data_IF_805548238504
#
_entry.id   IF_805548238504
#
_cell.length_a   1.000
_cell.length_b   1.000
_cell.length_c   1.000
_cell.angle_alpha   90.00
_cell.angle_beta   90.00
_cell.angle_gamma   90.00
#
_symmetry.space_group_name_H-M   'P 1'
#
loop_
_entity.id
_entity.type
_entity.pdbx_description
1 polymer ?
#
# COMPACT_ATOMS: atom_id res chain seq x y z
N UNK A 1 1.30 6.14 -21.24
CA UNK A 1 2.27 5.41 -20.23
C UNK A 1 1.50 4.61 -19.25
N UNK A 2 1.29 5.54 -18.42
CA UNK A 2 0.47 5.18 -16.93
C UNK A 2 -0.59 3.97 -16.88
N UNK A 3 -1.54 4.50 -18.20
CA UNK A 3 -2.35 3.63 -18.30
C UNK A 3 -2.51 2.43 -18.90
N UNK A 4 -1.05 1.84 -19.47
CA UNK A 4 -0.53 0.71 -19.91
C UNK A 4 0.03 0.16 -18.90
N UNK A 5 1.02 1.22 -17.49
CA UNK A 5 1.13 -0.14 -16.01
C UNK A 5 -0.20 -0.61 -15.60
N UNK A 6 -0.86 0.72 -16.02
CA UNK A 6 -2.17 0.43 -14.75
C UNK A 6 -2.66 -1.05 -15.53
N UNK A 7 -2.97 -1.06 -16.57
CA UNK A 7 -3.40 -2.11 -17.63
C UNK A 7 -2.93 -3.33 -17.59
N UNK A 8 -1.50 -3.60 -17.52
CA UNK A 8 -0.64 -4.76 -17.04
C UNK A 8 -0.45 -5.00 -15.49
N UNK A 9 -0.67 -4.49 -14.96
CA UNK A 9 -0.61 -4.59 -13.27
C UNK A 9 -2.51 -4.82 -12.95
N UNK A 10 -3.50 -4.84 -13.61
CA UNK A 10 -4.59 -5.13 -13.28
C UNK A 10 -4.92 -6.58 -14.17
N UNK A 11 -4.49 -6.90 -15.32
CA UNK A 11 -4.47 -8.41 -15.36
C UNK A 11 -3.32 -9.02 -14.89
N UNK A 12 -2.21 -8.77 -14.82
CA UNK A 12 -1.40 -9.49 -13.37
C UNK A 12 -1.74 -10.12 -12.35
N UNK A 13 -2.75 -9.01 -11.85
CA UNK A 13 -3.35 -9.28 -10.67
C UNK A 13 -4.53 -10.51 -10.52
N UNK A 14 -4.75 -10.76 -9.00
CA UNK A 14 -5.48 -11.81 -8.54
C UNK A 14 -7.31 -12.04 -9.44
N UNK A 15 -7.63 -10.92 -9.45
CA UNK A 15 -8.87 -10.87 -10.58
C UNK A 15 -8.27 -10.73 -11.66
N UNK A 16 -7.34 -10.80 -12.22
CA UNK A 16 -7.14 -10.86 -14.17
C UNK A 16 -8.12 -10.26 -14.65
N UNK A 17 -8.04 -9.11 -14.59
CA UNK A 17 -9.06 -7.85 -15.16
C UNK A 17 -8.88 -8.27 -16.86
N UNK A 18 -10.05 -7.93 -17.47
CA UNK A 18 -9.87 -7.66 -18.63
C UNK A 18 -10.82 -6.60 -19.62
N UNK A 19 -9.87 -5.88 -20.25
CA UNK A 19 -10.68 -4.74 -20.69
C UNK A 19 -11.85 -4.85 -21.12
N UNK A 20 -13.07 -3.80 -21.10
CA UNK A 20 -14.16 -4.01 -22.03
C UNK A 20 -13.72 -3.42 -23.00
N UNK A 21 -13.94 -3.60 -24.37
CA UNK A 21 -13.23 -2.78 -25.63
C UNK A 21 -14.27 -1.76 -25.80
N UNK A 22 -13.65 -0.22 -25.92
CA UNK A 22 -14.55 1.09 -26.01
C UNK A 22 -13.79 2.17 -27.12
N UNK A 23 -14.46 2.39 -27.38
CA UNK A 23 -14.03 3.79 -28.86
C UNK A 23 -13.05 4.64 -27.73
N UNK A 24 -13.38 4.54 -26.92
CA UNK A 24 -12.94 5.79 -25.58
C UNK A 24 -11.79 5.51 -24.77
N UNK A 25 -10.43 6.07 -25.53
CA UNK A 25 -9.58 6.34 -24.31
C UNK A 25 -9.31 7.29 -23.14
N UNK A 26 -9.92 7.95 -22.93
CA UNK A 26 -10.47 8.77 -21.63
C UNK A 26 -10.40 7.77 -20.44
N UNK A 27 -11.57 7.21 -20.85
CA UNK A 27 -12.24 6.13 -19.92
C UNK A 27 -12.00 4.97 -20.54
N UNK A 28 -11.44 4.13 -19.10
CA UNK A 28 -10.98 2.22 -19.92
C UNK A 28 -12.23 1.76 -18.49
N UNK A 29 -12.93 0.42 -19.27
CA UNK A 29 -13.63 -0.21 -17.87
C UNK A 29 -12.99 -1.55 -18.10
N UNK A 30 -13.19 -2.23 -16.95
CA UNK A 30 -12.46 -3.82 -16.73
C UNK A 30 -13.54 -4.44 -16.25
N UNK A 31 -13.37 -5.51 -16.26
CA UNK A 31 -14.17 -6.53 -15.53
C UNK A 31 -12.67 -7.76 -15.12
N UNK A 32 -13.45 -8.71 -13.98
CA UNK A 32 -12.66 -9.95 -13.70
C UNK A 32 -13.02 -10.75 -14.69
N UNK A 33 -11.55 -11.26 -14.64
CA UNK A 33 -11.68 -12.39 -15.81
C UNK A 33 -11.37 -13.73 -14.81
N UNK A 34 -11.30 -13.31 -13.47
CA UNK A 34 -11.31 -14.69 -12.37
C UNK A 34 -12.37 -14.66 -12.36
N UNK A 35 -13.29 -16.06 -12.03
CA UNK A 35 -14.85 -16.27 -11.82
C UNK A 35 -14.81 -15.73 -10.35
N UNK A 36 -13.73 -16.27 -9.67
CA UNK A 36 -13.67 -16.19 -7.68
C UNK A 36 -13.87 -14.55 -7.34
N UNK A 37 -13.79 -13.82 -8.22
CA UNK A 37 -14.21 -12.26 -8.08
C UNK A 37 -14.70 -11.71 -8.67
N UNK A 38 -16.01 -11.28 -8.15
CA UNK A 38 -16.77 -10.16 -8.79
C UNK A 38 -16.63 -8.80 -8.83
N UNK A 39 -15.50 -8.74 -9.34
CA UNK A 39 -14.78 -7.24 -9.15
C UNK A 39 -15.28 -6.32 -10.97
N UNK A 40 -14.78 -4.77 -10.75
CA UNK A 40 -15.01 -4.27 -11.88
C UNK A 40 -14.20 -2.98 -11.54
N UNK A 41 -13.36 -2.24 -12.74
CA UNK A 41 -12.23 -1.41 -12.82
C UNK A 41 -13.06 -0.33 -13.74
N UNK A 42 -12.87 1.02 -13.48
CA UNK A 42 -12.59 2.26 -14.05
C UNK A 42 -11.84 3.13 -13.67
N UNK A 43 -10.77 3.03 -15.13
CA UNK A 43 -9.67 4.49 -14.74
C UNK A 43 -10.11 5.53 -15.96
N UNK A 44 -10.47 6.41 -15.03
CA UNK A 44 -10.85 7.77 -15.77
C UNK A 44 -9.22 8.73 -15.76
N UNK A 45 -8.87 9.27 -17.33
CA UNK A 45 -8.04 10.13 -17.29
C UNK A 45 -8.56 11.38 -17.32
N UNK A 46 -7.61 12.15 -16.05
CA UNK A 46 -8.24 13.89 -16.24
C UNK A 46 -7.37 14.72 -15.85
N UNK A 47 -7.61 15.93 -16.37
CA UNK A 47 -6.44 17.05 -16.84
C UNK A 47 -6.10 17.86 -15.18
N UNK A 48 -7.82 17.89 -15.10
CA UNK A 48 -7.72 18.55 -13.56
C UNK A 48 -9.12 17.83 -12.67
N UNK A 49 -8.21 17.89 -11.38
CA UNK A 49 -9.47 17.32 -10.37
C UNK A 49 -10.86 18.54 -10.03
N UNK A 50 -11.63 17.81 -10.21
CA UNK A 50 -13.65 18.42 -10.34
C UNK A 50 -13.94 17.68 -9.03
N UNK A 51 -14.96 17.80 -8.90
CA UNK A 51 -15.77 18.10 -7.52
C UNK A 51 -16.23 16.16 -7.43
N UNK A 52 -16.07 15.68 -7.00
CA UNK A 52 -16.54 14.15 -6.69
C UNK A 52 -18.27 13.98 -7.33
N UNK A 53 -19.04 14.76 -7.13
CA UNK A 53 -20.23 14.65 -8.29
C UNK A 53 -20.15 14.67 -9.54
N UNK A 54 -18.87 15.62 -10.35
CA UNK A 54 -19.02 16.11 -11.77
C UNK A 54 -18.38 14.86 -12.24
N UNK A 55 -17.26 14.18 -11.48
CA UNK A 55 -16.35 12.94 -11.68
C UNK A 55 -18.02 11.62 -11.81
N UNK A 56 -18.57 11.36 -10.49
CA UNK A 56 -19.46 10.43 -10.70
C UNK A 56 -20.57 10.94 -12.41
N UNK A 57 -21.00 11.91 -12.34
CA UNK A 57 -21.75 12.06 -13.56
C UNK A 57 -21.28 11.60 -14.81
N UNK A 58 -19.82 12.12 -14.60
CA UNK A 58 -18.56 11.96 -16.08
C UNK A 58 -19.11 10.11 -16.53
N UNK A 59 -18.25 9.76 -15.22
CA UNK A 59 -18.34 8.03 -15.21
C UNK A 59 -19.46 7.36 -15.68
N UNK A 60 -20.76 7.76 -15.08
CA UNK A 60 -22.59 7.12 -15.26
C UNK A 60 -22.65 7.28 -16.76
N UNK A 61 -22.33 8.66 -17.17
CA UNK A 61 -23.16 9.19 -19.16
C UNK A 61 -21.92 7.73 -19.56
N UNK A 62 -20.48 7.88 -19.12
CA UNK A 62 -19.81 7.05 -20.29
C UNK A 62 -19.66 5.42 -19.98
N UNK A 63 -20.51 4.64 -18.62
CA UNK A 63 -20.45 3.51 -18.24
C UNK A 63 -21.55 2.88 -19.67
N UNK A 64 -20.87 1.94 -19.87
CA UNK A 64 -21.83 0.77 -20.91
C UNK A 64 -22.96 0.73 -20.36
N UNK A 65 -24.24 0.11 -21.49
CA UNK A 65 -25.22 -0.26 -21.19
C UNK A 65 -25.34 -1.57 -20.19
N UNK A 66 -24.37 -2.35 -21.19
CA UNK A 66 -24.05 -4.01 -20.46
C UNK A 66 -23.80 -4.37 -19.12
N UNK A 67 -23.21 -2.87 -18.58
CA UNK A 67 -22.24 -2.72 -17.06
C UNK A 67 -23.42 -2.37 -16.44
N UNK A 68 -24.16 -1.20 -16.85
CA UNK A 68 -25.53 -1.14 -15.74
C UNK A 68 -26.52 -1.92 -15.60
N UNK A 69 -26.38 -3.17 -16.41
CA UNK A 69 -27.69 -3.83 -16.08
C UNK A 69 -26.98 -4.98 -15.38
N UNK A 70 -25.56 -4.96 -14.65
CA UNK A 70 -25.18 -5.65 -13.65
C UNK A 70 -24.80 -5.16 -12.63
N UNK A 71 -26.18 -6.26 -11.12
CA UNK A 71 -26.38 -5.41 -10.53
C UNK A 71 -25.00 -5.06 -9.69
N UNK A 72 -24.29 -5.79 -9.27
CA UNK A 72 -23.51 -5.44 -8.67
C UNK A 72 -22.07 -4.85 -9.06
N UNK A 73 -22.51 -4.21 -10.38
CA UNK A 73 -21.39 -3.08 -10.85
C UNK A 73 -21.16 -2.12 -9.43
N UNK A 74 -22.83 -1.21 -9.23
CA UNK A 74 -22.00 -0.15 -8.58
C UNK A 74 -21.23 -0.21 -6.95
N UNK A 75 -21.77 -1.79 -6.65
CA UNK A 75 -20.80 -1.97 -5.20
C UNK A 75 -19.54 -2.66 -5.32
N UNK A 76 -19.16 -2.95 -6.50
CA UNK A 76 -17.95 -3.55 -6.63
C UNK A 76 -16.86 -3.29 -7.78
N UNK A 77 -17.17 -2.05 -7.60
CA UNK A 77 -16.38 -1.28 -8.89
C UNK A 77 -15.66 -0.29 -8.13
N UNK A 78 -14.04 -0.08 -8.62
CA UNK A 78 -12.99 0.71 -8.26
C UNK A 78 -13.13 1.76 -9.52
N UNK A 79 -13.34 2.99 -8.94
CA UNK A 79 -12.61 3.75 -9.38
C UNK A 79 -11.78 4.89 -9.36
N UNK A 80 -10.16 4.70 -10.51
CA UNK A 80 -9.56 5.06 -10.14
C UNK A 80 -9.21 6.66 -11.07
N UNK A 81 -8.95 7.57 -10.84
CA UNK A 81 -9.04 8.94 -11.32
C UNK A 81 -7.37 9.02 -11.50
N UNK A 82 -6.75 9.19 -12.52
CA UNK A 82 -5.25 9.56 -12.98
C UNK A 82 -5.90 10.97 -13.21
N UNK A 83 -3.89 11.23 -12.24
CA UNK A 83 -4.22 13.04 -12.33
C UNK A 83 -2.74 12.65 -12.16
N UNK A 84 -2.62 13.75 -13.36
CA UNK A 84 -0.74 14.22 -13.30
C UNK A 84 -0.44 15.41 -12.68
N UNK A 85 0.39 15.28 -11.60
CA UNK A 85 1.48 16.22 -11.57
C UNK A 85 2.64 16.55 -12.34
N UNK A 86 2.72 18.04 -12.17
CA UNK A 86 4.28 18.29 -12.34
C UNK A 86 5.53 17.90 -12.13
N UNK A 87 4.81 18.30 -10.66
CA UNK A 87 5.85 17.35 -9.54
C UNK A 87 5.35 16.86 -8.12
N UNK A 88 6.30 16.16 -7.39
CA UNK A 88 5.44 15.92 -6.25
C UNK A 88 5.46 16.56 -5.29
N UNK A 89 6.21 17.96 -4.97
CA UNK A 89 6.05 18.77 -4.86
C UNK A 89 5.00 19.84 -4.55
N UNK A 90 4.11 19.22 -5.35
CA UNK A 90 3.05 20.25 -5.61
C UNK A 90 2.08 19.07 -4.78
N UNK A 91 2.14 18.05 -4.05
CA UNK A 91 1.08 17.16 -4.16
C UNK A 91 -0.20 18.34 -2.92
N UNK A 92 0.35 18.82 -1.86
CA UNK A 92 -0.40 20.14 -0.61
C UNK A 92 -1.05 20.61 -1.30
N UNK A 93 -1.03 21.14 -2.50
CA UNK A 93 -2.22 21.88 -3.22
C UNK A 93 -3.64 21.07 -3.83
N UNK A 94 -3.49 19.88 -3.33
CA UNK A 94 -4.64 19.18 -4.41
C UNK A 94 -5.01 18.16 -3.24
N UNK A 95 -4.10 17.76 -2.23
CA UNK A 95 -4.79 16.82 -0.73
C UNK A 95 -6.07 16.87 -0.27
N UNK A 96 -6.62 18.51 -0.29
CA UNK A 96 -8.18 18.88 0.08
C UNK A 96 -9.12 17.88 -1.08
N UNK A 97 -8.53 18.49 -2.02
CA UNK A 97 -9.65 17.83 -3.12
C UNK A 97 -9.53 16.71 -3.57
N UNK A 98 -8.34 15.75 -3.56
CA UNK A 98 -7.90 14.52 -3.54
C UNK A 98 -8.86 13.53 -2.46
N UNK A 99 -8.91 14.31 -1.12
CA UNK A 99 -9.57 14.07 -0.17
C UNK A 99 -11.39 13.39 -0.45
N UNK A 100 -11.59 14.80 -0.52
CA UNK A 100 -12.86 14.83 -0.96
C UNK A 100 -13.55 13.93 -2.04
N UNK A 101 -12.56 13.83 -2.75
CA UNK A 101 -13.05 12.72 -4.08
C UNK A 101 -12.95 11.13 -3.56
N UNK A 102 -11.78 11.01 -2.82
CA UNK A 102 -11.82 9.31 -2.18
C UNK A 102 -12.81 9.30 -0.91
N UNK A 103 -12.82 10.01 -0.12
CA UNK A 103 -14.06 9.84 1.15
C UNK A 103 -15.77 9.84 0.77
N UNK A 104 -15.79 10.64 -1.19
CA UNK A 104 -17.11 10.50 -0.98
C UNK A 104 -17.54 9.19 -1.67
N UNK A 105 -18.36 8.70 -0.52
CA UNK A 105 -19.01 7.25 -0.74
C UNK A 105 -20.19 7.21 -1.90
N UNK A 106 -20.76 8.38 -2.41
CA UNK A 106 -21.46 7.97 -3.70
C UNK A 106 -21.34 6.80 -4.89
N UNK A 107 -22.38 6.42 -5.60
CA UNK A 107 -22.20 5.63 -6.81
C UNK A 107 -20.71 5.07 -6.69
N UNK A 108 -19.39 5.00 -6.31
CA UNK A 108 -18.03 3.51 -6.85
C UNK A 108 -17.15 4.40 -5.66
N UNK A 109 -16.28 3.41 -5.38
CA UNK A 109 -15.52 3.28 -4.58
C UNK A 109 -13.92 4.43 -5.24
N UNK A 110 -13.64 5.34 -4.61
CA UNK A 110 -12.59 6.25 -5.20
C UNK A 110 -11.43 6.40 -5.40
N UNK A 111 -10.35 6.27 -5.66
CA UNK A 111 -8.65 6.63 -5.73
C UNK A 111 -8.45 7.62 -6.34
N UNK A 112 -7.84 8.72 -6.18
CA UNK A 112 -6.99 9.13 -6.69
C UNK A 112 -5.96 8.52 -6.89
N UNK A 113 -5.21 8.25 -7.85
CA UNK A 113 -3.50 8.25 -8.57
C UNK A 113 -3.53 9.13 -8.95
N UNK A 114 -2.03 10.26 -8.19
CA UNK A 114 -1.61 11.03 -8.57
C UNK A 114 -0.27 10.51 -9.20
N UNK A 115 0.50 10.88 -10.51
CA UNK A 115 1.81 10.64 -10.63
C UNK A 115 2.46 11.44 -11.62
N UNK A 116 3.46 11.59 -11.28
CA UNK A 116 4.42 12.53 -12.29
C UNK A 116 4.85 11.55 -13.76
N UNK A 117 5.66 12.47 -14.56
CA UNK A 117 5.82 12.02 -16.12
C UNK A 117 7.45 10.95 -15.68
N UNK A 118 8.01 11.71 -14.90
CA UNK A 118 9.20 11.26 -13.94
C UNK A 118 9.18 9.70 -13.76
N UNK A 119 8.18 9.56 -13.06
CA UNK A 119 8.24 8.87 -11.89
C UNK A 119 7.45 7.09 -12.88
N UNK A 120 6.76 7.88 -13.46
CA UNK A 120 5.92 6.95 -14.95
C UNK A 120 7.03 6.02 -15.90
N UNK A 121 7.62 7.01 -16.19
CA UNK A 121 8.89 6.63 -17.21
C UNK A 121 9.68 5.60 -16.37
N UNK A 122 10.46 6.07 -14.98
CA UNK A 122 11.16 5.17 -14.19
C UNK A 122 10.29 3.91 -14.80
N UNK A 123 8.80 3.58 -13.37
CA UNK A 123 8.28 2.53 -13.40
C UNK A 123 8.11 1.77 -14.80
N UNK A 124 7.91 2.70 -15.83
CA UNK A 124 8.08 1.67 -17.62
C UNK A 124 9.14 1.08 -17.70
N UNK A 125 9.68 1.44 -17.64
CA UNK A 125 11.54 1.22 -17.95
C UNK A 125 12.25 -0.09 -16.89
N UNK A 126 11.71 -0.32 -16.03
CA UNK A 126 11.34 -0.90 -14.84
C UNK A 126 10.98 -2.21 -15.48
N UNK A 127 9.54 -2.29 -15.48
CA UNK A 127 8.80 -3.25 -16.01
C UNK A 127 9.17 -3.52 -17.56
N UNK A 128 9.48 -2.90 -18.47
CA UNK A 128 9.95 -3.00 -19.95
C UNK A 128 11.31 -4.13 -19.73
N UNK A 129 12.00 -4.44 -18.63
CA UNK A 129 13.16 -5.26 -18.39
C UNK A 129 12.60 -6.60 -17.74
N UNK A 130 11.06 -6.29 -17.89
CA UNK A 130 10.99 -7.45 -17.53
C UNK A 130 10.98 -8.30 -15.86
N UNK A 131 10.87 -7.17 -15.48
CA UNK A 131 10.63 -7.09 -14.03
C UNK A 131 9.56 -6.89 -12.99
N UNK A 132 9.18 -7.53 -12.09
CA UNK A 132 8.00 -7.34 -11.61
C UNK A 132 7.46 -6.24 -10.97
N UNK A 133 6.20 -5.77 -10.36
CA UNK A 133 6.50 -4.58 -9.72
C UNK A 133 6.25 -5.17 -8.37
N UNK A 134 5.90 -6.64 -8.09
CA UNK A 134 5.88 -7.12 -6.34
C UNK A 134 6.99 -7.05 -6.07
N UNK A 135 8.21 -7.32 -6.82
CA UNK A 135 10.29 -7.26 -6.61
C UNK A 135 10.20 -6.30 -6.23
N UNK A 136 9.62 -4.83 -6.87
CA UNK A 136 9.89 -3.68 -6.38
C UNK A 136 9.99 -2.93 -5.31
N UNK A 137 8.41 -3.28 -4.82
CA UNK A 137 7.76 -3.13 -3.66
C UNK A 137 7.94 -3.71 -2.18
N UNK A 138 8.99 -4.86 -2.58
CA UNK A 138 8.87 -5.66 -0.76
C UNK A 138 10.73 -5.60 -1.36
N UNK A 139 11.56 -4.72 -2.17
CA UNK A 139 13.13 -4.12 -1.79
C UNK A 139 13.19 -3.28 -0.42
N UNK A 140 14.00 -3.53 0.33
CA UNK A 140 14.17 -2.92 1.67
C UNK A 140 15.00 -1.50 0.99
N UNK A 141 15.33 -1.68 0.27
CA UNK A 141 16.77 -0.32 -0.01
C UNK A 141 15.64 0.77 -0.43
N UNK A 142 14.78 0.52 -1.65
CA UNK A 142 14.25 1.25 -2.22
C UNK A 142 13.32 1.73 -1.00
N UNK A 143 12.62 1.00 -0.11
CA UNK A 143 11.72 1.50 1.06
C UNK A 143 12.48 2.65 2.44
N UNK A 144 13.50 2.34 2.48
CA UNK A 144 14.47 2.90 3.22
C UNK A 144 14.41 3.95 2.68
N UNK A 145 14.69 4.52 1.44
CA UNK A 145 15.54 5.70 0.66
C UNK A 145 14.06 6.51 0.54
N UNK A 146 12.55 5.64 0.48
CA UNK A 146 11.73 6.27 0.36
C UNK A 146 10.91 6.86 1.42
N UNK A 147 11.21 6.19 2.78
CA UNK A 147 10.94 6.54 4.15
C UNK A 147 11.29 8.05 4.62
N UNK A 148 13.35 8.34 3.90
CA UNK A 148 13.93 9.89 4.06
C UNK A 148 13.06 10.55 2.75
N UNK A 149 12.94 10.43 2.01
CA UNK A 149 13.04 10.65 0.83
C UNK A 149 10.99 10.73 0.01
N UNK A 150 10.23 10.69 0.96
CA UNK A 150 8.90 10.90 0.14
C UNK A 150 8.67 11.45 -1.29
N UNK A 151 9.06 12.36 -1.29
CA UNK A 151 8.83 13.73 -2.61
C UNK A 151 9.48 13.17 -3.36
N UNK A 152 10.22 12.25 -3.14
CA UNK A 152 11.25 11.87 -4.75
C UNK A 152 10.65 10.83 -5.49
N UNK A 153 10.77 11.36 -6.84
CA UNK A 153 9.97 10.90 -7.74
C UNK A 153 10.59 9.69 -8.59
N UNK A 154 10.17 8.25 -8.13
CA UNK A 154 10.95 7.19 -8.11
C UNK A 154 10.06 5.97 -8.69
N UNK A 155 10.56 4.94 -9.58
CA UNK A 155 9.83 3.72 -9.86
C UNK A 155 9.08 3.09 -8.44
N UNK A 156 9.16 3.07 -7.43
CA UNK A 156 9.51 2.70 -6.41
C UNK A 156 8.10 3.66 -5.48
N UNK A 157 8.46 5.11 -5.17
CA UNK A 157 6.89 5.46 -4.88
C UNK A 157 5.53 5.90 -5.72
N UNK A 158 5.80 5.48 -6.84
CA UNK A 158 4.52 5.76 -7.98
C UNK A 158 3.89 3.49 -7.83
N UNK A 159 5.09 2.65 -7.41
CA UNK A 159 4.41 1.56 -7.21
C UNK A 159 3.80 1.47 -5.61
N UNK A 160 4.27 1.67 -4.89
CA UNK A 160 3.68 1.81 -3.62
C UNK A 160 2.38 2.54 -3.44
N UNK A 161 2.47 3.79 -4.31
CA UNK A 161 0.79 4.32 -4.71
C UNK A 161 -0.67 3.66 -5.39
N UNK A 162 0.29 2.82 -6.23
CA UNK A 162 -0.28 1.65 -6.77
C UNK A 162 -1.01 0.67 -6.03
N UNK A 163 -0.17 -0.31 -4.83
CA UNK A 163 -0.41 -0.56 -3.90
C UNK A 163 -1.32 -0.48 -3.14
N UNK A 164 -1.09 0.69 -2.40
CA UNK A 164 -2.21 1.73 -1.75
C UNK A 164 -3.51 2.18 -2.40
N UNK A 165 -4.02 2.50 -3.50
CA UNK A 165 -5.01 2.93 -4.22
C UNK A 165 -5.70 1.85 -4.99
N UNK A 166 -4.87 0.41 -5.28
CA UNK A 166 -5.92 -0.54 -5.63
C UNK A 166 -5.89 -1.71 -5.09
N UNK A 167 -7.04 -1.86 -4.55
CA UNK A 167 -7.18 -2.88 -3.64
C UNK A 167 -7.62 -4.67 -3.90
N UNK A 168 -7.09 -4.59 -5.31
CA UNK A 168 -7.14 -5.85 -6.05
C UNK A 168 -5.48 -6.52 -6.15
N UNK A 169 -4.47 -5.33 -5.59
CA UNK A 169 -3.53 -5.76 -5.55
C UNK A 169 -2.69 -6.42 -4.31
N UNK A 170 -2.35 -7.26 -4.02
CA UNK A 170 -1.67 -8.17 -3.02
C UNK A 170 -0.34 -8.01 -3.27
N UNK A 171 0.79 -7.23 -1.78
CA UNK A 171 1.85 -7.18 -1.19
C UNK A 171 2.06 -8.84 -1.33
N UNK A 172 3.66 -9.33 -1.90
CA UNK A 172 3.77 -10.33 -1.56
C UNK A 172 3.89 -10.41 -0.20
N UNK A 173 3.55 -11.78 0.56
CA UNK A 173 3.59 -12.25 1.86
C UNK A 173 5.50 -12.68 2.03
N UNK A 174 6.24 -12.04 2.67
CA UNK A 174 7.41 -13.02 2.92
C UNK A 174 7.27 -13.55 4.16
N UNK A 175 6.95 -14.72 4.48
CA UNK A 175 6.77 -15.42 5.39
C UNK A 175 7.97 -15.86 6.46
N UNK A 176 8.22 -14.41 7.25
CA UNK A 176 9.26 -14.56 8.20
C UNK A 176 8.47 -15.08 9.13
N UNK A 177 8.72 -16.47 9.89
CA UNK A 177 9.32 -16.61 11.15
C UNK A 177 9.63 -15.18 12.14
N UNK A 178 8.58 -15.08 12.86
CA UNK A 178 9.24 -13.49 14.01
C UNK A 178 9.79 -14.28 15.32
N UNK A 179 10.90 -13.98 15.26
CA UNK A 179 11.67 -14.50 16.60
C UNK A 179 10.79 -13.76 17.53
N UNK A 180 10.30 -14.18 18.83
CA UNK A 180 9.23 -14.26 20.01
C UNK A 180 10.37 -12.90 20.70
N UNK A 181 9.62 -12.17 21.05
CA UNK A 181 10.53 -10.85 21.65
C UNK A 181 10.95 -10.89 22.68
N UNK A 182 10.63 -11.99 23.62
CA UNK A 182 11.06 -12.65 24.72
C UNK A 182 12.64 -12.99 23.95
N UNK A 183 13.03 -14.30 22.87
CA UNK A 183 14.22 -14.62 22.34
C UNK A 183 14.97 -13.66 22.57
N UNK A 184 13.99 -12.21 21.46
CA UNK A 184 15.26 -11.43 21.20
C UNK A 184 15.90 -10.86 22.04
N UNK A 185 14.83 -10.31 23.26
CA UNK A 185 15.35 -9.87 24.98
C UNK A 185 16.45 -10.52 25.78
N UNK A 186 16.26 -12.08 25.71
CA UNK A 186 17.06 -12.76 25.92
C UNK A 186 18.84 -13.05 25.32
N UNK A 187 18.55 -13.05 24.00
CA UNK A 187 19.90 -12.43 23.08
C UNK A 187 20.34 -11.66 23.46
N UNK A 188 20.21 -10.48 23.27
CA UNK A 188 20.47 -8.83 23.92
C UNK A 188 20.95 -9.09 25.21
N UNK A 189 19.98 -9.95 26.11
CA UNK A 189 20.73 -9.64 27.56
C UNK A 189 21.71 -10.79 27.80
N UNK A 190 21.90 -12.02 26.79
CA UNK A 190 22.80 -12.80 26.80
C UNK A 190 24.49 -12.42 26.18
N UNK A 191 23.78 -11.34 25.50
CA UNK A 191 25.62 -10.15 24.83
C UNK A 191 25.69 -9.55 25.62
N UNK A 192 25.36 -8.86 26.44
CA UNK A 192 25.92 -8.22 27.85
C UNK A 192 26.35 -9.24 29.38
N UNK A 193 25.77 -10.36 28.93
CA UNK A 193 26.19 -11.30 29.84
C UNK A 193 25.10 -10.82 31.25
N UNK A 194 24.31 -10.40 30.85
CA UNK A 194 23.25 -9.98 31.88
C UNK A 194 21.75 -11.34 31.52
N UNK A 195 21.44 -11.78 31.07
CA UNK A 195 20.75 -13.27 30.94
C UNK A 195 20.57 -13.77 32.66
N UNK A 196 21.92 -14.16 32.81
CA UNK A 196 21.64 -15.17 34.07
C UNK A 196 21.22 -13.96 35.54
N UNK A 197 21.89 -12.80 35.71
CA UNK A 197 21.25 -11.77 36.55
C UNK A 197 19.24 -11.87 36.42
N UNK A 198 19.04 -11.47 35.15
CA UNK A 198 17.92 -10.79 34.57
C UNK A 198 16.73 -12.17 35.09
N UNK A 199 17.30 -13.73 35.08
CA UNK A 199 16.35 -14.84 35.53
C UNK A 199 16.10 -14.98 36.89
N UNK A 200 17.71 -14.37 37.68
CA UNK A 200 17.37 -14.57 39.35
C UNK A 200 16.70 -13.65 39.51
N UNK A 201 16.61 -12.26 39.36
CA UNK A 201 15.44 -11.09 39.63
C UNK A 201 14.07 -11.74 39.44
N UNK A 202 14.28 -12.70 37.88
CA UNK A 202 12.12 -12.81 37.63
C UNK A 202 12.06 -14.06 38.89
N UNK A 203 13.07 -15.17 38.90
CA UNK A 203 12.80 -15.73 39.73
C UNK A 203 12.04 -15.84 41.14
N UNK A 204 12.90 -14.58 41.99
CA UNK A 204 12.65 -13.80 43.26
C UNK A 204 11.59 -13.40 43.10
N UNK A 205 10.76 -12.27 42.20
CA UNK A 205 9.73 -11.98 42.12
C UNK A 205 8.44 -12.66 41.93
N UNK A 206 8.44 -13.69 40.87
CA UNK A 206 7.94 -14.75 40.58
C UNK A 206 7.75 -15.58 42.15
N UNK A 207 8.48 -15.87 42.96
CA UNK A 207 8.24 -16.36 44.20
C UNK A 207 7.79 -15.32 45.12
N UNK A 208 7.23 -14.52 44.87
CA UNK A 208 6.61 -13.17 45.67
C UNK A 208 7.03 -12.56 46.66
N UNK A 209 8.21 -12.29 46.37
CA UNK A 209 9.38 -11.53 47.00
C UNK A 209 8.97 -10.24 46.39
N UNK A 210 9.17 -9.12 46.79
CA UNK A 210 9.02 -7.55 46.95
C UNK A 210 10.56 -7.25 46.24
N UNK A 211 10.08 -6.20 45.21
CA UNK A 211 11.22 -5.51 44.35
C UNK A 211 12.54 -5.05 45.44
N UNK A 212 11.94 -4.04 46.65
CA UNK A 212 12.79 -4.05 47.79
C UNK A 212 13.79 -4.99 48.31
N UNK A 213 13.08 -6.11 48.60
CA UNK A 213 14.05 -7.48 48.91
C UNK A 213 15.02 -7.72 48.03
N UNK A 214 14.67 -8.00 46.80
CA UNK A 214 15.51 -8.79 45.54
C UNK A 214 16.26 -7.83 45.12
N UNK A 215 16.18 -6.07 45.50
CA UNK A 215 17.07 -5.23 45.11
C UNK A 215 18.21 -4.88 46.04
N UNK A 216 17.47 -5.20 47.48
CA UNK A 216 18.92 -5.27 48.53
C UNK A 216 19.73 -6.39 48.48
N UNK A 217 18.96 -7.48 48.18
CA UNK A 217 19.69 -8.97 48.03
C UNK A 217 20.90 -8.56 46.76
N UNK A 218 20.39 -8.01 45.75
CA UNK A 218 21.58 -8.44 45.13
C UNK A 218 22.44 -7.07 44.89
N UNK A 219 22.65 -5.83 45.46
CA UNK A 219 23.15 -5.22 45.97
C UNK A 219 24.35 -5.44 47.05
N UNK A 220 23.44 -6.51 48.39
CA UNK A 220 24.86 -6.55 48.80
C UNK A 220 25.76 -8.11 48.32
N UNK A 221 25.05 -9.14 47.59
CA UNK A 221 25.82 -10.06 46.72
C UNK A 221 27.41 -8.91 45.58
N UNK A 222 27.04 -7.59 45.34
CA UNK A 222 27.72 -7.37 44.48
C UNK A 222 28.79 -6.46 45.65
N UNK A 223 28.77 -6.33 46.62
CA UNK A 223 29.13 -5.63 47.91
C UNK A 223 30.56 -6.49 48.38
N UNK A 224 29.61 -7.41 48.23
CA UNK A 224 30.80 -8.84 49.33
C UNK A 224 31.59 -9.73 48.29
N UNK A 225 32.17 -9.05 47.29
CA UNK A 225 33.70 -9.15 46.77
C UNK A 225 34.39 -7.84 46.34
#
# INVERSE_FOLDING_TARGET
MIKQIIQQVAENSPCQFRKFEMPSDEIRFYYSGNPDYQRFLVVLDVGQLSSPSELNNKVQERTPPELLKIPSFSKNTDLVVLYRLDSLAELHQYEHSIFDIEENAYSLKKHVLYYTTAETEQLGQYLALGEEIETLVVDSEHFNRYKTKPAEETAFSLACRLYVKLPFLAVPAKEATLTSANQLANQLLDGQNLLTFFNEIEQQLSAGQTHEIVMEALINEQMAD
#
